data_IF_056556287578
#
_entry.id   IF_056556287578
#
_cell.length_a   1.000
_cell.length_b   1.000
_cell.length_c   1.000
_cell.angle_alpha   90.00
_cell.angle_beta   90.00
_cell.angle_gamma   90.00
#
_symmetry.space_group_name_H-M   'P 1'
#
loop_
_entity.id
_entity.type
_entity.pdbx_description
1 polymer ?
#
# COMPACT_ATOMS: atom_id res chain seq x y z
N UNK A 1 -42.00 42.86 77.18
CA UNK A 1 -40.74 41.69 77.01
C UNK A 1 -39.79 43.21 77.82
N UNK A 2 -38.82 42.71 78.37
CA UNK A 2 -37.97 43.18 78.39
C UNK A 2 -36.51 43.53 77.41
N UNK A 3 -36.12 44.11 77.21
CA UNK A 3 -35.47 44.59 76.16
C UNK A 3 -34.08 43.47 76.16
N UNK A 4 -34.17 42.81 76.92
CA UNK A 4 -33.50 41.70 77.11
C UNK A 4 -33.58 40.69 76.49
N UNK A 5 -34.43 40.04 76.77
CA UNK A 5 -35.45 38.83 75.95
C UNK A 5 -35.49 38.84 74.65
N UNK A 6 -35.74 40.11 74.38
CA UNK A 6 -35.93 40.58 72.58
C UNK A 6 -34.78 40.28 71.90
N UNK A 7 -33.70 40.94 72.12
CA UNK A 7 -32.33 40.79 71.85
C UNK A 7 -31.79 39.02 71.81
N UNK A 8 -32.70 38.56 73.41
CA UNK A 8 -31.96 37.17 72.72
C UNK A 8 -32.34 36.25 71.92
N UNK A 9 -34.16 36.46 71.81
CA UNK A 9 -35.13 36.03 70.92
C UNK A 9 -34.45 35.66 69.76
N UNK A 10 -34.12 37.81 69.02
CA UNK A 10 -33.20 37.22 67.90
C UNK A 10 -32.06 37.22 67.59
N UNK A 11 -31.14 36.96 68.40
CA UNK A 11 -29.70 35.70 67.92
C UNK A 11 -30.47 34.51 68.06
N UNK A 12 -30.95 33.97 68.73
CA UNK A 12 -31.82 32.31 68.89
C UNK A 12 -32.09 32.17 67.38
N UNK A 13 -33.04 33.06 66.81
CA UNK A 13 -33.81 33.30 65.38
C UNK A 13 -32.52 33.01 64.32
N UNK A 14 -31.56 34.05 64.36
CA UNK A 14 -30.30 34.46 63.39
C UNK A 14 -29.39 32.93 63.61
N UNK A 15 -29.01 32.50 64.87
CA UNK A 15 -28.03 31.18 64.62
C UNK A 15 -29.11 30.45 64.22
N UNK A 16 -30.23 29.76 64.46
CA UNK A 16 -30.97 28.89 64.24
C UNK A 16 -31.14 29.03 62.12
N UNK A 17 -31.49 30.41 62.29
CA UNK A 17 -31.34 30.08 60.47
C UNK A 17 -30.23 30.14 59.71
N UNK A 18 -29.12 30.52 60.32
CA UNK A 18 -27.39 30.08 60.03
C UNK A 18 -27.35 28.74 60.13
N UNK A 19 -27.83 28.02 61.20
CA UNK A 19 -27.70 26.31 60.99
C UNK A 19 -28.63 25.97 60.10
N UNK A 20 -29.87 26.20 59.52
CA UNK A 20 -30.68 25.52 58.36
C UNK A 20 -30.32 26.02 57.13
N UNK A 21 -29.58 26.99 57.26
CA UNK A 21 -28.90 27.71 55.42
C UNK A 21 -27.99 26.88 55.32
N UNK A 22 -26.85 26.51 56.30
CA UNK A 22 -25.40 25.83 56.44
C UNK A 22 -25.94 24.09 55.74
N UNK A 23 -26.80 23.63 56.64
CA UNK A 23 -27.60 22.25 56.30
C UNK A 23 -27.40 22.34 54.97
N UNK A 24 -28.40 23.10 54.32
CA UNK A 24 -28.92 23.11 53.06
C UNK A 24 -28.27 23.20 51.60
N UNK A 25 -26.73 24.47 52.28
CA UNK A 25 -25.91 24.45 51.40
C UNK A 25 -25.04 23.13 51.45
N UNK A 26 -25.13 22.75 52.45
CA UNK A 26 -24.11 21.25 52.48
C UNK A 26 -24.76 20.03 51.70
N UNK A 27 -25.65 20.29 51.72
CA UNK A 27 -26.74 19.05 51.06
C UNK A 27 -26.68 19.16 49.57
N UNK A 28 -26.82 20.38 48.90
CA UNK A 28 -26.83 20.89 47.83
C UNK A 28 -25.58 20.33 47.37
N UNK A 29 -24.29 21.03 47.93
CA UNK A 29 -23.00 20.57 47.12
C UNK A 29 -22.45 18.70 47.25
N UNK A 30 -23.39 18.29 48.22
CA UNK A 30 -23.25 17.05 48.57
C UNK A 30 -23.66 16.62 46.90
N UNK A 31 -25.02 17.06 46.64
CA UNK A 31 -25.52 16.35 45.35
C UNK A 31 -24.81 16.30 44.73
N UNK A 32 -24.28 17.52 44.46
CA UNK A 32 -23.33 18.15 42.86
C UNK A 32 -22.22 17.50 42.54
N UNK A 33 -21.73 16.73 44.01
CA UNK A 33 -20.59 16.21 44.07
C UNK A 33 -20.64 14.43 43.67
N UNK A 34 -22.17 13.93 43.87
CA UNK A 34 -22.33 12.73 43.69
C UNK A 34 -22.51 12.80 42.20
N UNK A 35 -23.73 13.78 41.77
CA UNK A 35 -23.38 13.88 39.57
C UNK A 35 -21.87 14.14 39.24
N UNK A 36 -21.26 14.72 39.72
CA UNK A 36 -19.90 15.03 38.74
C UNK A 36 -19.23 13.54 39.23
N UNK A 37 -19.07 12.57 40.33
CA UNK A 37 -18.67 11.57 40.44
C UNK A 37 -19.02 9.94 39.57
N UNK A 38 -20.37 10.56 39.09
CA UNK A 38 -21.08 9.96 38.40
C UNK A 38 -20.48 9.75 36.84
N UNK A 39 -20.80 11.22 37.00
CA UNK A 39 -20.26 11.31 35.30
C UNK A 39 -18.26 11.64 34.82
N UNK A 40 -17.69 11.35 35.66
CA UNK A 40 -16.72 11.00 35.67
C UNK A 40 -16.27 9.26 35.79
N UNK A 41 -17.23 8.39 36.19
CA UNK A 41 -17.25 7.08 35.84
C UNK A 41 -17.87 7.42 34.69
N UNK A 42 -18.60 7.17 34.11
CA UNK A 42 -19.23 7.53 32.61
C UNK A 42 -17.87 7.72 31.72
N UNK A 43 -17.06 8.70 32.29
CA UNK A 43 -16.14 8.99 31.28
C UNK A 43 -15.03 8.02 31.02
N UNK A 44 -14.43 7.64 31.98
CA UNK A 44 -13.66 6.23 32.38
C UNK A 44 -14.24 4.98 31.26
N UNK A 45 -15.64 4.89 31.46
CA UNK A 45 -16.15 3.97 30.48
C UNK A 45 -16.04 4.06 29.58
N UNK A 46 -15.97 5.25 28.76
CA UNK A 46 -15.83 6.19 27.76
C UNK A 46 -14.76 6.05 26.82
N UNK A 47 -13.57 6.24 27.47
CA UNK A 47 -12.42 6.35 27.27
C UNK A 47 -11.88 4.83 27.82
N UNK A 48 -11.93 4.00 28.35
CA UNK A 48 -11.79 2.47 27.53
C UNK A 48 -11.95 1.78 27.06
N UNK A 49 -13.76 2.18 26.09
CA UNK A 49 -14.33 2.08 24.67
C UNK A 49 -13.14 2.26 23.74
N UNK A 50 -12.73 3.89 23.95
CA UNK A 50 -12.35 4.18 22.98
C UNK A 50 -10.88 3.39 22.54
N UNK A 51 -10.02 3.39 23.26
CA UNK A 51 -8.74 2.64 23.82
C UNK A 51 -8.64 1.33 23.27
N UNK A 52 -10.53 0.59 23.13
CA UNK A 52 -10.05 -0.88 22.91
C UNK A 52 -10.62 -0.61 21.18
N UNK A 53 -11.43 0.31 20.73
CA UNK A 53 -11.27 0.86 19.16
C UNK A 53 -10.20 1.21 18.77
N UNK A 54 -9.44 2.11 19.10
CA UNK A 54 -7.74 2.80 18.64
C UNK A 54 -7.36 1.13 18.22
N UNK A 55 -7.17 -0.13 19.53
CA UNK A 55 -6.39 -1.08 19.46
C UNK A 55 -6.97 -1.72 18.09
N UNK A 56 -8.16 -1.84 17.78
CA UNK A 56 -8.71 -2.82 17.02
C UNK A 56 -8.54 -1.90 15.41
N UNK A 57 -8.19 -0.85 15.71
CA UNK A 57 -8.00 0.07 14.52
C UNK A 57 -6.39 -0.21 13.91
N UNK A 58 -5.18 0.09 14.83
CA UNK A 58 -4.70 -0.19 14.87
C UNK A 58 -4.29 -2.22 13.76
N UNK A 59 -5.24 -3.30 15.12
CA UNK A 59 -4.82 -4.30 14.24
C UNK A 59 -5.15 -4.36 12.92
N UNK A 60 -6.70 -3.40 12.83
CA UNK A 60 -6.89 -3.39 10.84
C UNK A 60 -5.89 -3.05 9.99
N UNK A 61 -5.51 -1.94 10.34
CA UNK A 61 -4.29 -0.75 9.69
C UNK A 61 -3.06 -1.69 9.48
N UNK A 62 -3.17 -3.38 10.16
CA UNK A 62 -1.64 -3.75 10.07
C UNK A 62 -2.03 -4.95 9.22
N UNK A 63 -2.78 -5.37 9.29
CA UNK A 63 -3.43 -6.34 8.34
C UNK A 63 -4.12 -5.91 6.88
N UNK A 64 -4.20 -4.75 6.31
CA UNK A 64 -4.86 -3.86 5.53
C UNK A 64 -3.55 -3.64 4.96
N UNK A 65 -2.27 -3.61 5.54
CA UNK A 65 -0.78 -3.33 4.70
C UNK A 65 -0.30 -4.65 4.66
N UNK A 66 -0.34 -5.93 5.19
CA UNK A 66 -0.20 -7.00 4.66
C UNK A 66 -1.00 -7.53 3.48
N UNK A 67 -2.26 -7.52 3.71
CA UNK A 67 -2.89 -7.78 2.41
C UNK A 67 -2.38 -6.60 1.11
N UNK A 68 -2.07 -5.44 1.62
CA UNK A 68 -1.75 -4.95 -0.11
C UNK A 68 -0.13 -5.36 -0.36
N UNK A 69 0.24 -5.57 0.09
CA UNK A 69 2.07 -5.69 0.62
C UNK A 69 2.41 -7.38 -0.48
N UNK A 70 0.92 -8.63 -0.34
CA UNK A 70 0.73 -9.79 -0.63
C UNK A 70 0.22 -9.38 -2.32
N UNK A 71 -0.91 -8.50 -2.45
CA UNK A 71 -1.31 -8.25 -3.64
C UNK A 71 -0.14 -7.91 -4.57
N UNK A 72 0.23 -6.86 -4.09
CA UNK A 72 1.59 -6.01 -4.82
C UNK A 72 2.53 -7.28 -5.59
N UNK A 73 2.80 -8.53 -4.43
CA UNK A 73 3.43 -9.61 -5.01
C UNK A 73 3.32 -10.20 -6.38
N UNK A 74 1.76 -10.76 -5.88
CA UNK A 74 0.44 -11.25 -7.09
C UNK A 74 0.64 -10.54 -8.29
N UNK A 75 0.94 -9.46 -8.50
CA UNK A 75 0.50 -8.35 -9.55
C UNK A 75 2.06 -8.15 -9.89
N UNK A 76 3.20 -8.14 -9.39
CA UNK A 76 4.64 -8.14 -10.31
C UNK A 76 5.06 -9.52 -10.31
N UNK A 77 4.25 -10.47 -10.29
CA UNK A 77 4.55 -11.51 -10.55
C UNK A 77 3.64 -12.11 -11.63
N UNK A 78 2.51 -11.43 -12.33
CA UNK A 78 1.98 -11.21 -13.33
C UNK A 78 2.40 -10.07 -14.32
N UNK A 79 3.12 -9.18 -14.05
CA UNK A 79 3.89 -8.52 -15.18
C UNK A 79 4.68 -9.31 -15.33
N UNK A 80 5.46 -9.95 -14.27
CA UNK A 80 6.51 -10.83 -15.23
C UNK A 80 6.69 -11.42 -15.92
N UNK A 81 5.61 -11.98 -15.92
CA UNK A 81 4.91 -13.32 -16.74
C UNK A 81 4.81 -12.86 -18.37
N UNK A 82 3.65 -11.15 -18.03
CA UNK A 82 3.33 -10.98 -19.34
C UNK A 82 4.92 -10.55 -20.54
N UNK A 83 5.25 -10.10 -19.22
CA UNK A 83 6.78 -9.43 -19.81
C UNK A 83 7.80 -10.17 -20.79
N UNK A 84 7.66 -11.58 -20.32
CA UNK A 84 7.78 -12.74 -20.84
C UNK A 84 7.09 -12.96 -22.36
N UNK A 85 5.90 -13.28 -22.01
CA UNK A 85 4.80 -13.29 -22.98
C UNK A 85 5.68 -12.33 -24.49
N UNK A 86 5.38 -11.36 -24.30
CA UNK A 86 5.54 -10.30 -25.03
C UNK A 86 6.76 -10.17 -25.60
N UNK A 87 8.10 -10.58 -24.64
CA UNK A 87 9.39 -10.77 -25.49
C UNK A 87 9.26 -12.35 -25.97
N UNK A 88 8.79 -12.86 -25.81
CA UNK A 88 8.70 -13.85 -27.36
C UNK A 88 8.18 -14.10 -28.71
N UNK A 89 6.72 -13.19 -28.36
CA UNK A 89 6.19 -12.12 -29.46
C UNK A 89 6.65 -11.65 -30.00
N UNK A 90 7.14 -10.65 -29.75
CA UNK A 90 8.59 -9.91 -30.05
C UNK A 90 9.79 -10.89 -30.57
N UNK A 91 10.12 -11.81 -30.57
CA UNK A 91 11.36 -12.41 -30.86
C UNK A 91 10.88 -13.20 -32.74
N UNK A 92 9.69 -13.18 -32.17
CA UNK A 92 9.03 -13.95 -33.67
C UNK A 92 8.13 -12.86 -34.37
N UNK A 93 7.54 -12.01 -34.13
CA UNK A 93 7.56 -10.90 -35.01
C UNK A 93 8.80 -10.59 -35.98
N UNK A 94 9.85 -10.06 -35.02
CA UNK A 94 11.39 -10.06 -35.95
C UNK A 94 11.57 -10.89 -36.56
N UNK A 95 11.50 -12.20 -36.29
CA UNK A 95 12.16 -13.56 -37.22
C UNK A 95 11.56 -13.19 -38.43
N UNK A 96 10.32 -13.08 -38.44
CA UNK A 96 9.16 -13.25 -39.27
C UNK A 96 8.74 -11.67 -40.25
N UNK A 97 9.35 -10.72 -39.62
CA UNK A 97 9.49 -9.34 -40.13
C UNK A 97 8.61 -8.54 -40.14
N UNK A 98 7.70 -9.07 -39.07
CA UNK A 98 6.19 -8.55 -38.64
C UNK A 98 6.28 -7.65 -38.43
N UNK A 99 7.20 -6.33 -38.75
CA UNK A 99 7.05 -4.91 -38.14
C UNK A 99 5.87 -3.83 -36.97
N UNK A 100 4.91 -4.09 -37.78
CA UNK A 100 4.04 -3.71 -37.40
C UNK A 100 3.80 -4.51 -35.79
N UNK A 101 3.67 -5.68 -35.84
CA UNK A 101 3.20 -6.61 -34.62
C UNK A 101 4.66 -6.27 -33.53
N UNK A 102 5.63 -5.77 -33.72
CA UNK A 102 6.87 -6.16 -33.03
C UNK A 102 7.17 -4.82 -32.47
N UNK A 103 6.45 -3.34 -33.04
CA UNK A 103 5.93 -2.01 -32.76
C UNK A 103 5.20 -2.24 -31.41
N UNK A 104 4.13 -3.10 -31.67
CA UNK A 104 3.17 -2.76 -30.92
C UNK A 104 3.84 -3.82 -29.51
N UNK A 105 4.54 -4.90 -29.84
CA UNK A 105 4.88 -5.43 -28.72
C UNK A 105 6.17 -4.66 -27.77
N UNK A 106 6.79 -3.92 -28.37
CA UNK A 106 7.66 -3.49 -27.99
C UNK A 106 6.76 -2.24 -26.73
N UNK A 107 5.54 -1.35 -27.42
CA UNK A 107 5.16 -0.75 -26.64
C UNK A 107 4.25 -1.16 -25.25
N UNK A 108 4.12 -2.45 -25.65
CA UNK A 108 3.46 -3.03 -24.36
C UNK A 108 4.05 -3.44 -23.33
N UNK A 109 5.35 -4.22 -23.91
CA UNK A 109 6.37 -4.72 -23.17
C UNK A 109 7.25 -3.14 -22.02
N UNK A 110 7.03 -2.29 -23.03
CA UNK A 110 7.71 -0.69 -22.35
C UNK A 110 6.33 -0.79 -21.23
N UNK A 111 4.69 -0.73 -21.76
CA UNK A 111 4.18 -0.38 -20.03
C UNK A 111 4.11 -1.38 -19.21
N UNK A 112 4.50 -2.65 -19.47
CA UNK A 112 4.60 -3.86 -18.46
C UNK A 112 5.82 -3.64 -17.44
N UNK A 113 6.85 -3.11 -18.35
CA UNK A 113 8.26 -3.09 -17.35
C UNK A 113 7.71 -1.74 -16.54
N UNK A 114 7.23 -0.71 -16.93
CA UNK A 114 6.86 0.50 -15.96
C UNK A 114 5.67 0.22 -15.07
N UNK A 115 4.85 -0.77 -15.26
CA UNK A 115 3.95 -1.38 -14.34
C UNK A 115 4.60 -2.08 -13.35
N UNK A 116 5.13 -2.89 -13.90
CA UNK A 116 6.47 -3.41 -12.63
C UNK A 116 7.31 -2.95 -11.65
N UNK A 117 7.96 -1.92 -12.35
CA UNK A 117 8.55 -1.10 -11.60
C UNK A 117 7.78 -0.06 -10.31
N UNK A 118 6.29 0.11 -10.24
CA UNK A 118 5.80 0.39 -9.33
C UNK A 118 5.47 -0.21 -8.28
N UNK A 119 5.30 -1.60 -8.78
CA UNK A 119 5.22 -2.91 -7.59
C UNK A 119 5.82 -3.51 -7.03
N UNK A 120 7.00 -3.06 -7.20
CA UNK A 120 8.20 -3.81 -6.60
C UNK A 120 9.22 -2.66 -6.52
N UNK A 121 9.24 -1.75 -5.03
CA UNK A 121 10.16 -0.22 -5.01
C UNK A 121 11.70 -1.51 -4.83
N UNK A 122 12.01 -2.51 -4.56
CA UNK A 122 13.25 -2.83 -4.43
C UNK A 122 13.99 -3.44 -5.54
N UNK A 123 13.16 -3.54 -6.66
CA UNK A 123 13.58 -3.72 -8.55
C UNK A 123 13.22 -2.74 -8.69
N UNK A 124 12.45 -1.67 -8.64
CA UNK A 124 12.17 -0.29 -8.97
C UNK A 124 13.09 0.20 -10.30
N UNK A 125 14.51 0.40 -9.73
CA UNK A 125 15.60 0.96 -9.90
C UNK A 125 16.40 0.06 -11.66
N UNK A 126 16.34 -1.53 -10.94
CA UNK A 126 17.16 -2.14 -12.19
C UNK A 126 16.03 -2.44 -13.16
N UNK A 127 14.82 -2.62 -13.20
CA UNK A 127 13.43 -2.17 -13.95
C UNK A 127 13.49 -1.23 -14.69
N UNK A 128 13.85 -0.10 -14.50
CA UNK A 128 13.77 1.00 -14.89
C UNK A 128 15.23 1.51 -15.96
N UNK A 129 16.27 1.11 -15.31
CA UNK A 129 17.46 0.81 -15.95
C UNK A 129 17.65 0.06 -17.22
N UNK A 130 16.72 -1.81 -16.99
CA UNK A 130 16.65 -2.54 -18.31
C UNK A 130 15.66 -1.46 -18.93
N UNK A 131 14.98 -0.89 -18.67
CA UNK A 131 13.90 -0.24 -19.86
C UNK A 131 14.37 0.80 -20.41
N UNK A 132 15.52 1.65 -19.80
CA UNK A 132 16.07 2.69 -20.44
C UNK A 132 16.55 2.28 -21.38
N UNK A 133 17.43 1.26 -20.86
CA UNK A 133 18.76 0.95 -21.96
C UNK A 133 18.41 0.24 -22.83
N UNK A 134 17.32 -0.75 -23.52
CA UNK A 134 16.75 -1.63 -24.10
C UNK A 134 15.69 -1.01 -25.09
N UNK A 135 14.73 -0.68 -24.21
CA UNK A 135 13.10 -0.67 -24.99
C UNK A 135 13.59 0.80 -26.40
N UNK A 136 14.69 1.42 -26.01
CA UNK A 136 14.76 2.49 -27.29
C UNK A 136 15.43 1.77 -28.48
N UNK A 137 16.60 1.25 -27.73
CA UNK A 137 17.10 0.27 -29.00
C UNK A 137 16.29 -0.87 -29.74
N UNK A 138 15.53 -0.95 -28.95
CA UNK A 138 14.25 -2.24 -29.53
C UNK A 138 13.07 -1.35 -30.59
N UNK A 139 12.96 0.07 -30.32
CA UNK A 139 12.60 0.63 -30.99
C UNK A 139 13.12 1.13 -32.02
N UNK A 140 14.22 1.78 -32.14
CA UNK A 140 15.13 1.99 -33.09
C UNK A 140 15.26 0.75 -34.43
N UNK A 141 15.39 -0.08 -33.50
CA UNK A 141 15.93 -1.58 -34.63
C UNK A 141 14.73 -1.83 -35.55
N UNK A 142 13.50 -2.00 -34.96
CA UNK A 142 11.92 -2.33 -35.61
C UNK A 142 11.70 -0.79 -36.80
N UNK A 143 11.71 0.05 -35.84
CA UNK A 143 11.67 1.47 -36.89
C UNK A 143 12.59 1.23 -38.35
N UNK A 144 13.64 0.97 -38.32
CA UNK A 144 14.74 0.81 -39.27
C UNK A 144 14.20 -0.22 -39.92
N UNK A 145 13.17 -1.68 -39.71
CA UNK A 145 13.73 -3.04 -40.56
C UNK A 145 14.46 -3.61 -40.45
N UNK A 146 15.25 -3.13 -39.69
CA UNK A 146 17.05 -3.81 -40.07
C UNK A 146 16.82 -5.03 -39.29
N UNK A 147 17.03 -6.24 -39.64
CA UNK A 147 16.93 -7.77 -38.89
C UNK A 147 17.58 -8.07 -38.42
N UNK A 148 19.07 -7.60 -39.32
CA UNK A 148 20.60 -8.12 -38.51
C UNK A 148 20.57 -7.22 -36.97
N UNK A 149 20.44 -6.07 -37.11
CA UNK A 149 20.43 -5.26 -35.81
C UNK A 149 19.39 -5.74 -34.89
N UNK A 150 18.07 -5.74 -35.27
CA UNK A 150 16.95 -6.15 -34.39
C UNK A 150 17.29 -7.31 -33.42
N UNK A 151 17.76 -9.01 -34.27
CA UNK A 151 18.39 -9.78 -33.75
C UNK A 151 19.64 -9.42 -32.78
N UNK A 152 20.98 -9.01 -33.05
CA UNK A 152 21.35 -8.67 -32.16
C UNK A 152 21.26 -7.84 -31.10
N UNK A 153 20.21 -6.84 -30.95
CA UNK A 153 19.27 -6.37 -29.90
C UNK A 153 18.88 -6.76 -29.03
N UNK A 154 17.87 -7.36 -29.74
CA UNK A 154 16.90 -8.69 -29.09
C UNK A 154 17.68 -9.66 -28.38
N UNK A 155 18.98 -10.23 -28.84
CA UNK A 155 19.98 -11.18 -28.29
C UNK A 155 20.41 -10.44 -26.73
N UNK A 156 20.98 -9.10 -26.87
CA UNK A 156 21.48 -8.44 -26.09
C UNK A 156 20.17 -8.12 -24.58
N UNK A 157 19.03 -7.54 -25.37
CA UNK A 157 17.81 -7.44 -24.12
C UNK A 157 17.57 -8.93 -23.65
N UNK A 158 17.35 -9.94 -24.24
CA UNK A 158 17.53 -11.37 -23.41
C UNK A 158 18.16 -11.68 -22.84
N UNK A 159 19.34 -11.92 -22.76
CA UNK A 159 20.55 -11.84 -22.00
C UNK A 159 20.54 -11.13 -20.70
N UNK A 160 20.02 -10.11 -21.06
CA UNK A 160 19.90 -9.09 -19.60
C UNK A 160 18.67 -9.41 -18.77
N UNK A 161 17.56 -9.82 -19.55
CA UNK A 161 16.57 -10.25 -18.75
C UNK A 161 16.95 -11.47 -17.99
N UNK A 162 17.60 -12.32 -18.76
CA UNK A 162 18.27 -13.57 -17.74
C UNK A 162 19.26 -13.56 -16.64
N UNK A 163 20.45 -12.22 -17.10
CA UNK A 163 20.77 -11.70 -15.96
C UNK A 163 20.61 -11.12 -14.83
N UNK A 164 19.14 -10.21 -14.34
CA UNK A 164 18.42 -10.06 -13.62
C UNK A 164 17.71 -10.94 -12.72
N UNK A 165 17.08 -12.01 -13.86
CA UNK A 165 16.24 -12.86 -12.97
C UNK A 165 17.20 -13.92 -12.26
N UNK A 166 18.73 -14.04 -12.66
CA UNK A 166 20.00 -14.87 -12.11
C UNK A 166 20.16 -14.00 -10.72
N UNK A 167 20.20 -12.43 -10.79
CA UNK A 167 20.66 -11.87 -9.76
C UNK A 167 19.74 -11.69 -8.65
N UNK A 168 18.33 -11.73 -8.84
CA UNK A 168 16.99 -11.27 -8.13
C UNK A 168 16.52 -12.96 -7.63
N UNK A 169 17.63 -13.81 -8.24
CA UNK A 169 17.59 -15.29 -7.42
C UNK A 169 15.97 -15.99 -7.84
N UNK A 170 15.66 -15.87 -8.88
CA UNK A 170 14.33 -16.34 -9.75
C UNK A 170 14.93 -17.24 -10.79
N UNK A 171 14.80 -18.29 -11.21
CA UNK A 171 14.98 -19.40 -12.14
C UNK A 171 14.39 -18.90 -13.49
N UNK A 172 15.66 -18.72 -14.13
CA UNK A 172 15.23 -18.57 -15.62
C UNK A 172 14.74 -19.53 -16.24
N UNK A 173 14.42 -20.32 -16.05
CA UNK A 173 13.27 -21.80 -16.62
C UNK A 173 11.97 -21.05 -17.06
N UNK A 174 11.88 -20.14 -16.67
CA UNK A 174 10.29 -19.51 -17.59
C UNK A 174 10.90 -18.92 -18.76
N UNK A 175 12.19 -18.41 -18.97
CA UNK A 175 12.56 -17.71 -19.76
C UNK A 175 13.68 -18.16 -21.03
N UNK A 176 14.00 -19.86 -19.93
CA UNK A 176 14.64 -20.83 -21.18
C UNK A 176 13.71 -21.16 -21.96
N UNK A 177 12.72 -21.55 -21.15
CA UNK A 177 11.79 -22.36 -22.14
C UNK A 177 11.15 -21.82 -23.37
N UNK A 178 11.14 -19.66 -23.18
CA UNK A 178 11.15 -19.43 -24.28
C UNK A 178 11.87 -19.19 -25.57
N UNK A 179 13.23 -19.17 -24.94
CA UNK A 179 13.89 -19.43 -26.31
C UNK A 179 14.13 -20.88 -26.86
N UNK A 180 13.83 -22.02 -26.01
CA UNK A 180 13.17 -23.47 -26.19
C UNK A 180 12.42 -23.29 -27.70
N UNK A 181 11.26 -22.94 -27.12
CA UNK A 181 10.30 -22.75 -27.99
C UNK A 181 10.42 -21.58 -29.16
N UNK A 182 10.88 -20.44 -29.36
CA UNK A 182 11.58 -20.04 -30.23
C UNK A 182 12.33 -20.70 -31.34
N UNK A 183 13.20 -21.81 -30.68
CA UNK A 183 14.44 -22.42 -31.63
C UNK A 183 13.72 -23.34 -32.09
N UNK A 184 12.18 -24.00 -31.79
CA UNK A 184 11.38 -24.86 -32.48
C UNK A 184 10.73 -24.36 -33.13
N UNK A 185 10.27 -23.14 -33.09
CA UNK A 185 9.89 -22.95 -34.39
C UNK A 185 10.33 -22.73 -36.01
N UNK A 186 11.52 -22.28 -35.12
CA UNK A 186 12.51 -21.90 -36.38
C UNK A 186 12.60 -23.04 -37.29
N UNK A 187 12.92 -24.65 -36.59
CA UNK A 187 13.00 -25.33 -37.56
C UNK A 187 11.85 -26.19 -38.10
N UNK A 188 10.55 -25.85 -37.89
CA UNK A 188 9.55 -26.21 -38.32
C UNK A 188 9.00 -25.14 -39.06
N UNK A 189 9.77 -23.98 -39.73
CA UNK A 189 9.68 -22.64 -40.82
C UNK A 189 10.77 -23.16 -41.69
N UNK A 190 11.34 -23.98 -41.67
CA UNK A 190 12.52 -24.42 -42.93
C UNK A 190 11.75 -25.34 -43.55
#
# INVERSE_FOLDING_TARGET
MNDENRTTLLVLGAVVIGIVLGIFLAQQVSGDIRAVSSDIKSLQASLNGVESSIKGVDSSVKDIKTTLAEKDKVSFRRDMQENGRRMLSLDYAGKFTKWDTAKSEIEELDKALQDAAILDSQLSAAIQDFRNMYIPKLKDAVSKKDTKNFESVWAETYNACIGCHKGAGSPPSAIETLREISSEVEQLAG
#
